data_IF_012111247094
#
_entry.id   IF_012111247094
#
_cell.length_a   1.000
_cell.length_b   1.000
_cell.length_c   1.000
_cell.angle_alpha   90.00
_cell.angle_beta   90.00
_cell.angle_gamma   90.00
#
_symmetry.space_group_name_H-M   'P 1'
#
loop_
_entity.id
_entity.type
_entity.pdbx_description
1 polymer ?
#
# COMPACT_ATOMS: atom_id res chain seq x y z
N UNK A 1 17.76 -16.21 6.65
CA UNK A 1 16.18 -15.26 6.52
C UNK A 1 15.05 -16.68 6.67
N UNK A 2 14.32 -16.40 7.08
CA UNK A 2 13.31 -17.24 7.53
C UNK A 2 11.72 -17.10 6.91
N UNK A 3 10.83 -17.46 6.13
CA UNK A 3 9.76 -17.54 5.70
C UNK A 3 9.04 -18.52 6.51
N UNK A 4 7.86 -18.09 7.56
CA UNK A 4 6.63 -18.46 7.77
C UNK A 4 5.52 -18.23 7.38
N UNK A 5 4.91 -19.48 6.56
CA UNK A 5 3.37 -19.64 5.99
C UNK A 5 2.70 -20.22 7.55
N UNK A 6 1.54 -18.38 7.73
CA UNK A 6 0.56 -19.32 8.74
C UNK A 6 -0.57 -18.91 7.80
N UNK A 7 -1.48 -20.43 7.69
CA UNK A 7 -2.34 -20.40 6.68
C UNK A 7 -3.57 -20.94 7.39
N UNK A 8 -4.80 -21.10 7.81
CA UNK A 8 -6.11 -22.04 8.29
C UNK A 8 -7.15 -21.07 7.98
N UNK A 9 -8.82 -21.67 7.88
CA UNK A 9 -10.05 -21.63 7.72
C UNK A 9 -10.42 -19.97 8.07
N UNK A 10 -11.15 -19.34 7.72
CA UNK A 10 -11.43 -18.34 8.59
C UNK A 10 -11.88 -18.21 9.83
N UNK A 11 -11.84 -17.69 10.79
CA UNK A 11 -11.97 -17.51 12.03
C UNK A 11 -11.19 -18.34 12.47
N UNK A 12 -10.08 -19.17 12.02
CA UNK A 12 -9.27 -19.96 12.89
C UNK A 12 -7.78 -19.36 13.64
N UNK A 13 -8.32 -18.06 14.14
CA UNK A 13 -7.71 -17.35 14.86
C UNK A 13 -6.22 -16.51 14.23
N UNK A 14 -5.69 -16.68 12.89
CA UNK A 14 -4.65 -16.08 12.64
C UNK A 14 -4.25 -14.88 12.65
N UNK A 15 -5.09 -13.59 13.12
CA UNK A 15 -4.48 -12.65 13.04
C UNK A 15 -4.27 -12.24 14.48
N UNK A 16 -4.65 -12.90 15.39
CA UNK A 16 -4.84 -12.75 16.74
C UNK A 16 -3.09 -13.93 16.88
N UNK A 17 -3.02 -14.95 16.07
CA UNK A 17 -1.63 -15.49 16.06
C UNK A 17 -1.01 -14.12 16.20
N UNK A 18 -0.86 -13.56 14.89
CA UNK A 18 0.01 -12.38 14.88
C UNK A 18 0.25 -11.41 15.53
N UNK A 19 -0.54 -10.84 16.58
CA UNK A 19 -0.92 -10.12 17.38
C UNK A 19 -0.04 -10.54 18.69
N UNK A 20 -0.30 -11.74 18.81
CA UNK A 20 0.09 -12.37 20.03
C UNK A 20 2.10 -12.51 19.96
N UNK A 21 2.31 -12.86 18.65
CA UNK A 21 3.65 -13.12 18.58
C UNK A 21 4.11 -11.45 18.39
N UNK A 22 3.97 -10.64 17.72
CA UNK A 22 4.51 -8.98 17.99
C UNK A 22 4.49 -8.87 19.26
N UNK A 23 3.06 -9.49 20.49
CA UNK A 23 3.55 -8.83 21.76
C UNK A 23 4.67 -9.39 22.39
N UNK A 24 4.56 -10.92 22.00
CA UNK A 24 5.76 -11.64 22.68
C UNK A 24 7.31 -10.77 22.05
N UNK A 25 7.53 -10.64 21.10
CA UNK A 25 8.56 -9.76 20.62
C UNK A 25 8.76 -8.59 21.43
N UNK A 26 7.54 -7.81 21.57
CA UNK A 26 8.13 -6.68 21.98
C UNK A 26 8.56 -6.50 23.60
N UNK A 27 7.61 -7.64 24.00
CA UNK A 27 7.95 -7.62 25.89
C UNK A 27 9.20 -8.22 26.05
N UNK A 28 9.56 -9.30 25.14
CA UNK A 28 10.07 -10.28 25.02
C UNK A 28 11.58 -9.03 24.97
N UNK A 29 12.56 -9.00 25.89
CA UNK A 29 13.86 -8.80 25.78
C UNK A 29 14.70 -9.16 24.56
N UNK A 30 14.57 -8.93 23.30
CA UNK A 30 15.60 -9.02 22.39
C UNK A 30 17.19 -8.13 22.76
N UNK A 31 16.91 -8.04 24.00
CA UNK A 31 18.09 -7.48 24.63
C UNK A 31 19.33 -7.87 24.71
N UNK A 32 19.82 -8.98 24.04
CA UNK A 32 20.96 -10.06 24.11
C UNK A 32 21.84 -9.86 23.15
N UNK A 33 21.35 -8.79 22.19
CA UNK A 33 22.23 -7.92 21.51
C UNK A 33 22.75 -6.70 21.09
N UNK A 34 23.54 -6.13 21.94
CA UNK A 34 24.23 -4.52 21.67
C UNK A 34 24.25 -3.47 20.73
N UNK A 35 22.70 -3.40 20.51
CA UNK A 35 22.04 -2.62 19.43
C UNK A 35 20.21 -1.96 19.78
N UNK A 36 20.12 -1.21 19.14
CA UNK A 36 18.39 -0.83 19.33
C UNK A 36 17.67 -2.24 18.80
N UNK A 37 16.63 -2.33 18.98
CA UNK A 37 15.61 -3.48 18.44
C UNK A 37 15.25 -2.99 17.67
N UNK A 38 15.15 -4.31 16.23
CA UNK A 38 14.85 -3.75 15.17
C UNK A 38 13.13 -3.55 15.05
N UNK A 39 13.13 -3.25 14.23
CA UNK A 39 10.91 -2.58 14.07
C UNK A 39 10.30 -3.81 13.45
N UNK A 40 9.35 -3.45 14.09
CA UNK A 40 7.85 -4.78 14.00
C UNK A 40 7.32 -4.47 13.03
N UNK A 41 6.96 -4.81 11.50
CA UNK A 41 6.35 -4.14 10.75
C UNK A 41 5.00 -5.34 10.24
N UNK A 42 3.64 -4.62 10.72
CA UNK A 42 2.50 -5.08 10.71
C UNK A 42 1.79 -5.00 9.17
N UNK A 43 2.15 -5.49 7.65
CA UNK A 43 1.32 -4.98 6.73
C UNK A 43 0.45 -5.75 6.48
N UNK A 44 -0.61 -4.20 6.37
CA UNK A 44 -2.20 -4.66 6.30
C UNK A 44 -2.92 -4.05 5.04
N UNK A 45 -3.81 -4.24 4.49
CA UNK A 45 -4.27 -3.50 3.29
C UNK A 45 -5.10 -2.15 3.75
N UNK A 46 -5.19 -1.38 3.30
CA UNK A 46 -5.12 -0.03 3.43
C UNK A 46 -6.79 0.21 4.55
N UNK A 47 -7.65 -0.29 3.75
CA UNK A 47 -8.99 -0.09 4.34
C UNK A 47 -8.99 -0.84 5.93
N UNK A 48 -8.11 -1.66 6.49
CA UNK A 48 -7.71 -2.27 7.47
C UNK A 48 -6.90 -1.40 8.44
N UNK A 49 -6.45 -0.49 8.24
CA UNK A 49 -4.92 -0.10 9.18
C UNK A 49 -5.63 0.47 10.23
N UNK A 50 -6.16 1.14 10.21
CA UNK A 50 -7.26 1.68 11.72
C UNK A 50 -7.57 0.67 12.65
N UNK A 51 -8.01 -0.20 12.56
CA UNK A 51 -8.72 -1.58 13.05
C UNK A 51 -7.32 -2.20 13.24
N UNK A 52 -6.47 -2.20 12.43
CA UNK A 52 -5.46 -2.97 13.12
C UNK A 52 -4.25 -2.14 13.61
N UNK A 53 -4.18 -1.17 13.86
CA UNK A 53 -3.40 0.28 14.88
C UNK A 53 -4.33 -0.20 16.32
N UNK A 54 -5.33 -0.12 16.16
CA UNK A 54 -6.51 -0.08 17.59
C UNK A 54 -6.06 -1.81 17.87
N UNK A 55 -5.97 -2.55 17.43
CA UNK A 55 -5.88 -4.08 18.09
C UNK A 55 -4.52 -4.05 18.43
N UNK A 56 -3.53 -3.58 17.96
CA UNK A 56 -1.81 -3.18 18.11
C UNK A 56 -1.69 -2.53 19.36
N UNK A 57 -2.08 -1.71 19.44
CA UNK A 57 -2.51 -0.58 20.89
C UNK A 57 -3.25 -1.49 22.20
N UNK A 58 -4.30 -1.71 22.10
CA UNK A 58 -4.96 -2.62 22.66
C UNK A 58 -4.03 -3.96 23.44
N UNK A 59 -3.16 -4.63 22.36
CA UNK A 59 -2.20 -5.70 22.87
C UNK A 59 -1.00 -5.27 23.03
N UNK A 60 -0.44 -4.33 22.87
CA UNK A 60 0.73 -3.72 23.07
C UNK A 60 0.89 -2.91 24.66
N UNK A 61 -0.26 -2.44 25.07
CA UNK A 61 -0.12 -1.42 25.85
C UNK A 61 0.97 0.23 25.09
N UNK A 62 0.38 0.98 25.99
CA UNK A 62 1.01 2.32 25.80
C UNK A 62 2.68 2.62 25.19
N UNK A 63 3.27 1.20 26.23
CA UNK A 63 5.10 1.48 25.78
C UNK A 63 5.40 0.28 24.68
N UNK A 64 4.48 -0.38 24.20
CA UNK A 64 4.99 -1.62 23.08
C UNK A 64 4.62 -0.56 21.42
N UNK A 65 3.98 0.57 20.79
CA UNK A 65 3.73 1.63 20.02
C UNK A 65 4.90 1.56 19.31
N UNK A 66 5.74 2.18 19.78
CA UNK A 66 7.54 2.40 19.36
C UNK A 66 8.34 1.66 18.69
N UNK A 67 7.76 0.50 19.02
CA UNK A 67 8.50 -1.08 18.14
C UNK A 67 8.05 -1.23 17.08
N UNK A 68 6.58 -1.76 17.47
CA UNK A 68 5.55 -2.18 16.67
C UNK A 68 4.49 -1.02 15.86
N UNK A 69 4.75 -1.19 14.29
CA UNK A 69 3.54 -0.13 13.51
C UNK A 69 2.66 -1.00 12.37
N UNK A 70 1.76 -0.68 12.31
CA UNK A 70 0.77 -0.80 11.20
C UNK A 70 1.23 0.02 9.73
N UNK A 71 1.49 -0.73 8.96
CA UNK A 71 1.36 -0.11 7.33
C UNK A 71 0.82 -0.73 6.64
N UNK A 72 0.33 0.44 5.64
CA UNK A 72 -0.36 -0.15 4.35
C UNK A 72 0.72 -0.40 3.27
N UNK A 73 0.74 -0.81 2.19
CA UNK A 73 1.90 -0.84 0.82
C UNK A 73 2.03 0.52 0.27
N UNK A 74 1.31 1.10 0.62
CA UNK A 74 1.14 3.00 0.15
C UNK A 74 1.78 3.76 1.24
N UNK A 75 1.71 3.63 2.50
CA UNK A 75 2.19 3.74 3.45
C UNK A 75 3.71 3.44 3.59
N UNK A 76 4.33 2.31 3.69
CA UNK A 76 5.43 1.82 3.36
C UNK A 76 6.55 2.34 2.32
N UNK A 77 5.58 2.40 1.06
CA UNK A 77 6.22 3.47 0.09
C UNK A 77 6.89 4.76 0.16
N UNK A 78 5.41 5.47 1.13
CA UNK A 78 6.10 6.76 1.42
C UNK A 78 6.90 6.87 2.36
N UNK A 79 7.14 5.84 3.05
CA UNK A 79 8.54 6.24 4.29
C UNK A 79 9.73 5.83 3.35
N UNK A 80 9.69 4.85 2.56
CA UNK A 80 11.07 4.31 2.02
C UNK A 80 11.14 5.89 1.09
N UNK A 81 10.53 6.26 0.73
CA UNK A 81 10.86 7.20 -0.22
C UNK A 81 11.05 8.57 0.22
N UNK A 82 10.76 8.83 1.47
CA UNK A 82 10.82 9.90 2.65
C UNK A 82 12.34 9.73 2.79
N UNK A 83 12.59 8.61 3.31
CA UNK A 83 14.04 8.37 3.13
C UNK A 83 15.50 8.61 1.88
N UNK A 84 14.64 7.55 1.31
CA UNK A 84 15.94 7.66 0.11
C UNK A 84 15.30 8.62 -0.84
N UNK A 85 14.68 9.77 -1.17
CA UNK A 85 14.35 10.81 -1.65
C UNK A 85 13.27 10.25 -3.06
N UNK A 86 12.75 11.09 -3.66
CA UNK A 86 11.17 10.94 -4.35
C UNK A 86 9.98 10.83 -3.77
N UNK A 87 9.42 11.93 -2.71
CA UNK A 87 8.09 12.19 -2.24
C UNK A 87 8.11 13.75 -3.01
N UNK A 88 9.02 14.16 -3.34
CA UNK A 88 8.68 15.70 -3.66
C UNK A 88 7.97 15.84 -4.92
N UNK A 89 8.45 14.71 -5.68
CA UNK A 89 7.22 14.90 -7.13
C UNK A 89 5.54 14.99 -6.76
N UNK A 90 5.54 15.87 -7.92
CA UNK A 90 3.92 16.11 -7.46
C UNK A 90 3.36 14.92 -8.43
N UNK A 91 2.39 13.91 -7.38
CA UNK A 91 1.62 12.98 -8.08
C UNK A 91 0.05 13.35 -8.58
N UNK A 92 -0.15 13.05 -9.67
CA UNK A 92 -1.30 13.59 -10.45
C UNK A 92 -2.37 12.89 -9.54
N UNK A 93 -3.82 13.62 -9.53
CA UNK A 93 -4.90 12.71 -8.61
C UNK A 93 -5.23 12.22 -9.91
N UNK A 94 -6.62 11.77 -9.39
CA UNK A 94 -7.54 10.83 -10.72
C UNK A 94 -8.16 12.20 -11.68
N UNK A 95 -8.92 13.51 -11.50
CA UNK A 95 -9.20 14.25 -11.80
C UNK A 95 -7.76 15.09 -13.01
N UNK A 96 -6.48 15.39 -12.63
CA UNK A 96 -5.59 15.83 -13.73
C UNK A 96 -5.25 14.36 -14.52
N UNK A 97 -4.79 13.32 -14.09
CA UNK A 97 -4.88 12.14 -15.17
C UNK A 97 -6.04 12.49 -16.07
N UNK A 98 -7.01 12.48 -15.69
CA UNK A 98 -8.36 12.49 -16.60
C UNK A 98 -7.94 13.37 -17.72
N UNK A 99 -7.95 14.52 -17.17
CA UNK A 99 -7.25 16.01 -17.98
C UNK A 99 -6.04 15.61 -18.47
N UNK A 100 -5.05 14.98 -18.43
CA UNK A 100 -3.98 14.86 -19.13
C UNK A 100 -4.28 14.03 -20.56
N UNK A 101 -5.39 12.52 -19.85
CA UNK A 101 -5.63 11.58 -21.25
C UNK A 101 -6.96 12.25 -22.25
N UNK A 102 -7.63 13.40 -21.75
CA UNK A 102 -8.21 14.34 -22.28
C UNK A 102 -7.67 15.25 -23.61
N UNK A 103 -6.58 16.03 -23.02
CA UNK A 103 -5.38 16.35 -23.94
C UNK A 103 -5.13 15.50 -25.24
N UNK A 104 -4.23 14.72 -24.70
CA UNK A 104 -3.82 13.83 -25.43
C UNK A 104 -4.68 12.90 -26.34
N UNK A 105 -5.93 12.55 -25.87
CA UNK A 105 -6.83 12.10 -26.84
C UNK A 105 -7.78 13.17 -28.04
N UNK A 106 -7.48 14.54 -27.55
CA UNK A 106 -7.81 15.75 -28.67
C UNK A 106 -7.16 15.50 -29.16
N UNK A 107 -5.84 15.39 -29.70
CA UNK A 107 -4.52 15.69 -30.38
C UNK A 107 -4.47 14.31 -31.30
N UNK A 108 -4.44 13.29 -30.90
CA UNK A 108 -4.13 12.11 -31.13
C UNK A 108 -5.07 11.35 -31.45
N UNK A 109 -6.45 11.48 -30.94
CA UNK A 109 -7.38 10.69 -30.74
C UNK A 109 -8.14 10.16 -32.19
N UNK A 110 -7.70 11.12 -33.04
CA UNK A 110 -8.66 10.91 -34.64
C UNK A 110 -7.79 9.60 -35.38
N UNK A 111 -6.10 9.34 -34.65
CA UNK A 111 -5.60 8.39 -35.12
C UNK A 111 -5.58 6.68 -34.83
N UNK A 112 -6.20 6.73 -33.71
CA UNK A 112 -6.89 5.84 -33.30
C UNK A 112 -7.70 4.68 -34.25
N UNK A 113 -6.74 3.54 -34.81
CA UNK A 113 -7.48 2.33 -35.47
C UNK A 113 -9.27 2.44 -35.16
N UNK A 114 -9.72 2.01 -34.08
CA UNK A 114 -10.53 1.37 -33.07
C UNK A 114 -11.67 2.34 -32.79
N UNK A 115 -10.96 2.99 -31.80
CA UNK A 115 -11.50 4.08 -30.81
C UNK A 115 -11.53 5.92 -31.26
N UNK A 116 -11.36 5.92 -32.45
CA UNK A 116 -11.26 7.66 -33.07
C UNK A 116 -12.64 8.21 -32.91
N UNK A 117 -13.81 7.56 -33.13
CA UNK A 117 -15.15 7.82 -32.79
C UNK A 117 -15.32 8.08 -31.57
N UNK A 118 -14.79 7.10 -30.33
CA UNK A 118 -15.48 7.42 -29.04
C UNK A 118 -13.75 8.23 -28.13
N UNK A 119 -13.14 8.56 -28.92
CA UNK A 119 -11.69 9.07 -28.11
C UNK A 119 -12.22 10.21 -27.12
N UNK A 120 -13.02 11.35 -27.61
CA UNK A 120 -13.72 12.31 -26.47
C UNK A 120 -15.12 11.80 -25.51
N UNK A 121 -14.94 11.47 -25.77
CA UNK A 121 -16.41 10.68 -24.95
C UNK A 121 -15.52 10.92 -23.20
N UNK A 122 -16.79 11.21 -22.67
CA UNK A 122 -16.47 11.06 -20.90
C UNK A 122 -16.18 9.82 -20.41
N UNK A 123 -16.84 8.93 -20.48
CA UNK A 123 -16.44 7.79 -20.61
C UNK A 123 -15.06 6.38 -21.04
N UNK A 124 -15.24 7.40 -22.14
CA UNK A 124 -14.01 6.43 -22.58
C UNK A 124 -12.30 6.96 -22.18
N UNK A 125 -12.54 8.46 -21.67
CA UNK A 125 -11.30 8.39 -20.83
C UNK A 125 -11.12 7.58 -19.35
N UNK A 126 -11.95 7.93 -18.87
CA UNK A 126 -12.39 7.25 -18.07
C UNK A 126 -11.91 5.15 -17.68
N UNK A 127 -12.07 4.72 -18.98
CA UNK A 127 -11.99 3.32 -18.82
C UNK A 127 -10.51 3.11 -19.42
N UNK A 128 -9.56 4.40 -19.92
CA UNK A 128 -8.82 4.31 -20.75
C UNK A 128 -7.80 4.64 -19.33
N UNK A 129 -7.92 5.51 -18.33
CA UNK A 129 -7.45 5.53 -17.30
C UNK A 129 -7.84 4.06 -16.49
N UNK A 130 -8.06 3.95 -16.46
CA UNK A 130 -8.06 2.32 -15.51
C UNK A 130 -7.86 1.48 -16.22
N UNK A 131 -7.48 1.41 -17.88
CA UNK A 131 -6.77 0.26 -18.36
C UNK A 131 -5.52 0.49 -18.15
N UNK A 132 -4.93 1.83 -18.27
CA UNK A 132 -3.45 2.50 -17.91
C UNK A 132 -2.82 1.86 -16.61
N UNK A 133 -4.11 2.09 -15.83
CA UNK A 133 -3.45 2.06 -14.01
C UNK A 133 -3.21 0.28 -13.91
N UNK A 134 -4.60 -0.83 -14.38
CA UNK A 134 -3.89 -1.72 -14.55
C UNK A 134 -3.20 -2.47 -15.29
N UNK A 135 -2.38 -1.60 -15.94
CA UNK A 135 -1.30 -2.06 -16.92
C UNK A 135 -0.22 -2.01 -15.74
N UNK A 136 0.04 -0.92 -15.00
CA UNK A 136 0.89 -0.60 -14.00
C UNK A 136 1.19 -1.23 -12.83
N UNK A 137 -0.17 -1.93 -12.80
CA UNK A 137 -0.06 -2.51 -11.65
C UNK A 137 0.24 -3.73 -11.64
N UNK A 138 0.27 -4.82 -13.13
CA UNK A 138 0.43 -5.49 -13.78
C UNK A 138 1.92 -5.69 -13.94
N UNK A 139 2.52 -4.58 -13.96
CA UNK A 139 4.36 -4.54 -14.78
C UNK A 139 4.32 -4.61 -16.20
N UNK A 140 2.76 -4.42 -17.33
CA UNK A 140 2.90 -4.00 -18.37
C UNK A 140 3.60 -2.32 -18.60
N UNK A 141 3.91 -2.70 -19.46
CA UNK A 141 4.85 -1.34 -20.41
C UNK A 141 5.13 -0.40 -21.58
#
# INVERSE_FOLDING_TARGET
MGLRIVYGRAGSGKSSFCYNEIREKVSGADSTETGLPKPLLLIVPEQFSLQAEKNLARITGASGIYRAEVLSFRRLAYRVFSEVGGVTRRHLDSAGKSMLLFRILDRLGGELKVFSRTALRKGFIESLSDAITEFKRYDIT
#
